data_IF_237446506031
#
_entry.id   IF_237446506031
#
_cell.length_a   1.000
_cell.length_b   1.000
_cell.length_c   1.000
_cell.angle_alpha   90.00
_cell.angle_beta   90.00
_cell.angle_gamma   90.00
#
_symmetry.space_group_name_H-M   'P 1'
#
loop_
_entity.id
_entity.type
_entity.pdbx_description
1 polymer ?
#
# COMPACT_ATOMS: atom_id res chain seq x y z
N UNK A 1 18.15 4.18 -4.79
CA UNK A 1 17.18 3.36 -5.59
C UNK A 1 15.68 3.84 -5.27
N UNK A 2 15.76 4.87 -3.92
CA UNK A 2 14.55 5.07 -3.33
C UNK A 2 12.99 5.38 -4.73
N UNK A 3 13.38 6.18 -5.34
CA UNK A 3 12.36 6.73 -6.38
C UNK A 3 11.87 4.88 -7.26
N UNK A 4 13.06 4.64 -8.00
CA UNK A 4 12.52 3.35 -8.18
C UNK A 4 11.60 2.51 -7.51
N UNK A 5 12.06 2.09 -6.30
CA UNK A 5 10.81 1.28 -4.90
C UNK A 5 9.30 1.97 -5.64
N UNK A 6 9.44 3.25 -5.00
CA UNK A 6 8.27 3.94 -4.96
C UNK A 6 7.48 3.76 -6.31
N UNK A 7 8.02 3.97 -7.13
CA UNK A 7 7.50 3.53 -8.53
C UNK A 7 6.64 2.63 -8.60
N UNK A 8 7.34 1.26 -8.69
CA UNK A 8 6.88 0.16 -8.23
C UNK A 8 5.88 -0.32 -7.49
N UNK A 9 5.70 0.78 -6.11
CA UNK A 9 5.23 0.60 -5.15
C UNK A 9 3.68 1.31 -5.60
N UNK A 10 3.57 2.49 -6.55
CA UNK A 10 2.34 2.85 -6.45
C UNK A 10 1.25 2.65 -8.09
N UNK A 11 2.60 1.80 -9.17
CA UNK A 11 2.05 1.03 -9.99
C UNK A 11 1.36 0.12 -9.59
N UNK A 12 1.72 -1.14 -8.90
CA UNK A 12 0.94 -1.90 -7.56
C UNK A 12 -0.29 -1.57 -7.34
N UNK A 13 0.14 -0.15 -6.50
CA UNK A 13 -1.53 -0.11 -5.73
C UNK A 13 -2.72 0.70 -6.77
N UNK A 14 -1.93 1.30 -7.57
CA UNK A 14 -2.61 2.09 -8.99
C UNK A 14 -3.57 0.44 -9.59
N UNK A 15 -2.79 -0.95 -9.84
CA UNK A 15 -3.56 -1.95 -10.60
C UNK A 15 -4.60 -2.25 -9.71
N UNK A 16 -4.56 -2.59 -7.93
CA UNK A 16 -5.37 -3.03 -7.58
C UNK A 16 -6.41 -1.97 -7.25
N UNK A 17 -6.52 -0.80 -7.13
CA UNK A 17 -7.27 0.19 -6.92
C UNK A 17 -8.30 0.37 -8.33
N UNK A 18 -7.61 0.10 -9.28
CA UNK A 18 -8.51 0.02 -10.70
C UNK A 18 -9.44 -1.73 -11.10
N UNK A 19 -8.81 -2.64 -10.31
CA UNK A 19 -9.19 -3.86 -10.34
C UNK A 19 -10.44 -3.70 -9.48
N UNK A 20 -10.34 -3.50 -8.29
CA UNK A 20 -11.42 -3.21 -7.40
C UNK A 20 -12.50 -2.10 -7.58
N UNK A 21 -11.97 -0.97 -8.19
CA UNK A 21 -13.16 -0.25 -9.49
C UNK A 21 -13.81 -1.01 -10.14
N UNK A 22 -13.16 -1.46 -11.25
CA UNK A 22 -13.71 -2.64 -12.30
C UNK A 22 -14.48 -3.30 -11.12
N UNK A 23 -14.03 -4.23 -10.62
CA UNK A 23 -14.86 -5.29 -9.74
C UNK A 23 -16.72 -4.62 -9.33
N UNK A 24 -16.01 -3.54 -8.40
CA UNK A 24 -17.53 -2.73 -7.86
C UNK A 24 -18.29 -2.53 -9.52
N UNK A 25 -17.90 -2.39 -10.67
CA UNK A 25 -18.88 -1.66 -11.52
C UNK A 25 -19.10 -3.08 -12.66
N UNK A 26 -18.32 -3.98 -12.42
CA UNK A 26 -18.82 -5.16 -13.78
C UNK A 26 -18.84 -6.31 -12.95
N UNK A 27 -18.46 -6.36 -11.99
CA UNK A 27 -18.98 -8.00 -10.94
C UNK A 27 -20.13 -7.88 -10.36
N UNK A 28 -19.77 -8.98 -9.70
CA UNK A 28 -21.10 -9.85 -9.24
C UNK A 28 -21.48 -8.46 -7.61
N UNK A 29 -22.97 -8.41 -7.98
CA UNK A 29 -23.40 -7.26 -6.52
C UNK A 29 -23.02 -7.80 -4.95
N UNK A 30 -22.71 -9.05 -4.60
CA UNK A 30 -22.46 -9.55 -3.53
C UNK A 30 -21.27 -8.86 -3.45
N UNK A 31 -20.28 -8.69 -4.09
CA UNK A 31 -18.45 -8.32 -3.73
C UNK A 31 -19.03 -6.26 -3.50
N UNK A 32 -20.20 -5.70 -4.33
CA UNK A 32 -19.71 -4.80 -4.65
C UNK A 32 -19.55 -3.52 -3.25
N UNK A 33 -20.08 -3.53 -2.18
CA UNK A 33 -19.21 -3.05 -0.90
C UNK A 33 -18.18 -3.40 -0.71
N UNK A 34 -17.62 -4.57 -1.19
CA UNK A 34 -16.52 -4.74 -0.14
C UNK A 34 -15.10 -4.29 -1.76
N UNK A 35 -15.61 -4.24 -2.77
CA UNK A 35 -15.05 -3.60 -3.72
C UNK A 35 -14.88 -2.42 -3.93
N UNK A 36 -15.91 -1.26 -3.22
CA UNK A 36 -15.84 -0.16 -3.13
C UNK A 36 -14.99 0.46 -1.73
N UNK A 37 -15.34 -0.19 -0.94
CA UNK A 37 -14.42 -0.35 0.02
C UNK A 37 -12.85 -0.54 0.08
N UNK A 38 -12.52 -1.41 -0.92
CA UNK A 38 -11.33 -2.11 -1.13
C UNK A 38 -10.38 -0.67 -2.07
N UNK A 39 -12.09 -0.27 -3.08
CA UNK A 39 -11.19 0.87 -3.69
C UNK A 39 -10.30 2.23 -3.43
N UNK A 40 -11.11 2.51 -2.11
CA UNK A 40 -10.99 3.77 -1.71
C UNK A 40 -9.32 3.40 -0.55
N UNK A 41 -9.12 2.10 0.03
CA UNK A 41 -8.12 1.77 1.06
C UNK A 41 -6.78 2.20 -0.10
N UNK A 42 -7.03 1.13 -1.57
CA UNK A 42 -5.90 1.80 -2.45
C UNK A 42 -5.59 2.71 -2.68
N UNK A 43 -6.82 3.48 -2.85
CA UNK A 43 -7.18 4.91 -3.70
C UNK A 43 -6.11 5.97 -2.77
N UNK A 44 -6.49 5.79 -1.28
CA UNK A 44 -5.58 6.37 -0.44
C UNK A 44 -4.36 6.10 -0.25
N UNK A 45 -3.78 4.98 -0.21
CA UNK A 45 -2.70 5.00 -0.17
C UNK A 45 -2.13 5.33 -1.49
N UNK A 46 -2.65 4.90 -2.64
CA UNK A 46 -1.68 5.72 -3.56
C UNK A 46 -1.67 7.11 -3.99
N UNK A 47 -2.36 7.70 -3.42
CA UNK A 47 -2.67 9.50 -3.42
C UNK A 47 -2.07 9.64 -2.18
N UNK A 48 -1.76 9.08 -1.26
CA UNK A 48 -1.45 9.09 -0.13
C UNK A 48 0.27 9.37 -0.48
N UNK A 49 1.01 7.84 -0.90
CA UNK A 49 2.10 7.99 -1.20
C UNK A 49 3.12 9.04 -2.48
N UNK A 50 1.89 9.57 -3.65
CA UNK A 50 2.03 9.91 -4.38
C UNK A 50 2.39 11.60 -4.25
N UNK A 51 1.48 12.12 -3.07
CA UNK A 51 1.74 13.02 -2.29
C UNK A 51 2.68 13.21 -1.20
N UNK A 52 3.21 12.14 -1.04
CA UNK A 52 4.79 12.13 -0.09
C UNK A 52 3.85 12.38 1.39
N UNK A 53 2.80 12.14 2.11
CA UNK A 53 2.10 12.57 2.85
C UNK A 53 2.61 11.38 4.15
N UNK A 54 2.47 12.21 5.55
CA UNK A 54 3.31 11.95 6.48
C UNK A 54 2.91 10.18 7.02
N UNK A 55 1.64 10.11 6.98
CA UNK A 55 1.75 8.62 7.00
C UNK A 55 1.28 7.43 5.87
N UNK A 56 1.71 8.29 4.87
CA UNK A 56 1.51 7.47 3.97
C UNK A 56 2.40 5.86 3.68
N UNK A 57 3.47 6.10 4.08
CA UNK A 57 3.80 4.73 4.52
C UNK A 57 3.54 3.77 5.24
N UNK A 58 3.38 4.38 6.19
CA UNK A 58 2.64 3.33 7.30
C UNK A 58 0.96 2.40 6.78
N UNK A 59 0.44 3.59 6.27
CA UNK A 59 -0.50 3.01 5.70
C UNK A 59 -0.50 2.08 4.45
N UNK A 60 0.33 2.08 3.31
CA UNK A 60 0.58 1.19 2.48
C UNK A 60 1.40 0.47 2.96
N UNK A 61 2.07 0.22 4.00
CA UNK A 61 2.24 -0.99 4.23
C UNK A 61 1.44 -1.86 5.10
N UNK A 62 1.06 -1.16 5.99
CA UNK A 62 -0.33 -2.13 6.17
C UNK A 62 -1.26 -2.87 5.51
N UNK A 63 -1.39 -1.98 4.18
CA UNK A 63 -2.03 -3.16 2.83
C UNK A 63 -1.40 -3.68 2.29
N UNK A 64 -0.19 -3.48 2.39
CA UNK A 64 0.92 -4.73 1.90
C UNK A 64 1.11 -6.00 2.99
N UNK A 65 0.94 -5.72 3.82
CA UNK A 65 1.36 -7.05 4.80
C UNK A 65 -0.63 -7.47 5.08
N UNK A 66 -1.47 -6.89 4.90
CA UNK A 66 -2.46 -7.33 4.99
C UNK A 66 -2.58 -8.99 3.63
N UNK A 67 -2.42 -7.96 2.40
CA UNK A 67 -2.26 -8.79 1.25
C UNK A 67 -1.45 -9.85 1.51
N UNK A 68 -0.13 -9.77 1.79
CA UNK A 68 0.89 -10.85 1.71
C UNK A 68 0.58 -11.90 2.77
N UNK A 69 -0.45 -11.71 4.04
CA UNK A 69 -1.14 -13.20 4.41
C UNK A 69 -1.59 -13.82 3.71
N UNK A 70 -2.15 -13.47 2.61
CA UNK A 70 -3.01 -14.76 1.99
C UNK A 70 -1.97 -15.58 1.13
N UNK A 71 -0.41 -15.68 1.05
CA UNK A 71 0.23 -16.32 1.04
C UNK A 71 0.29 -17.54 1.80
N UNK A 72 -0.10 -17.34 3.23
CA UNK A 72 -0.61 -18.39 3.81
C UNK A 72 -1.67 -19.24 3.90
N UNK A 73 -2.83 -18.90 3.12
CA UNK A 73 -3.72 -19.84 2.52
C UNK A 73 -3.09 -20.97 1.63
N UNK A 74 -1.91 -20.68 0.71
CA UNK A 74 -1.23 -21.83 -0.56
C UNK A 74 -0.99 -23.43 0.71
N UNK A 75 -1.03 -22.54 1.86
CA UNK A 75 -0.34 -23.69 2.51
C UNK A 75 -1.57 -24.91 3.09
N UNK A 76 -2.72 -24.56 2.65
CA UNK A 76 -3.87 -25.10 2.76
C UNK A 76 -4.24 -25.87 1.21
N UNK A 77 -4.27 -25.00 0.13
CA UNK A 77 -5.43 -25.09 -0.37
C UNK A 77 -4.09 -25.02 -2.24
N UNK A 78 -3.24 -25.32 -1.77
CA UNK A 78 -1.95 -25.51 -3.06
C UNK A 78 -1.79 -24.33 -3.76
N UNK A 79 -0.75 -24.21 -4.94
CA UNK A 79 -0.28 -23.17 -5.71
C UNK A 79 -1.36 -22.57 -6.65
N UNK A 80 -2.46 -22.24 -5.81
CA UNK A 80 -3.38 -21.37 -6.68
C UNK A 80 -2.90 -19.89 -7.52
N UNK A 81 -2.77 -19.86 -8.46
CA UNK A 81 -2.39 -18.02 -9.66
C UNK A 81 -2.70 -17.21 -8.66
N UNK A 82 -3.77 -16.95 -8.37
CA UNK A 82 -4.60 -15.94 -8.25
C UNK A 82 -3.72 -15.33 -6.67
N UNK A 83 -4.18 -16.23 -5.83
CA UNK A 83 -3.26 -15.78 -4.10
C UNK A 83 -1.83 -15.80 -4.02
N UNK A 84 -1.38 -16.79 -5.73
CA UNK A 84 0.28 -16.53 -5.80
C UNK A 84 0.74 -14.75 -6.50
N UNK A 85 -0.16 -14.80 -7.21
CA UNK A 85 -0.24 -13.48 -7.60
C UNK A 85 -0.30 -12.24 -6.77
N UNK A 86 -1.52 -12.31 -5.88
CA UNK A 86 -2.35 -11.74 -5.20
C UNK A 86 -1.32 -11.16 -3.79
N UNK A 87 -1.12 -12.34 -3.43
CA UNK A 87 -0.28 -12.31 -2.00
C UNK A 87 1.70 -11.89 -2.46
N UNK A 88 1.87 -11.88 -3.12
CA UNK A 88 3.51 -11.70 -3.68
C UNK A 88 3.49 -9.91 -3.99
N UNK A 89 2.68 -9.29 -5.10
CA UNK A 89 2.70 -8.66 -4.87
C UNK A 89 2.38 -7.53 -4.15
N UNK A 90 1.65 -7.87 -2.86
CA UNK A 90 1.08 -7.39 -1.24
C UNK A 90 2.98 -7.14 -0.36
N UNK A 91 3.57 -8.46 -0.68
CA UNK A 91 4.81 -8.25 0.13
C UNK A 91 5.69 -7.64 -1.00
N UNK A 92 5.72 -7.56 -2.24
CA UNK A 92 6.40 -6.35 -2.99
C UNK A 92 6.23 -5.05 -2.27
N UNK A 93 4.49 -4.69 -2.26
CA UNK A 93 4.69 -3.27 -1.70
C UNK A 93 5.22 -3.35 -0.30
N UNK A 94 5.26 -4.30 0.84
CA UNK A 94 5.71 -4.04 1.77
C UNK A 94 7.14 -3.68 1.78
N UNK A 95 8.18 -4.51 1.10
CA UNK A 95 9.17 -4.86 1.23
C UNK A 95 9.88 -3.45 0.53
N UNK A 96 9.13 -2.58 -0.99
CA UNK A 96 9.74 -1.60 -0.96
C UNK A 96 9.62 -0.50 0.01
N UNK A 97 9.03 -0.99 0.67
CA UNK A 97 8.76 0.50 1.49
C UNK A 97 9.63 0.27 3.02
N UNK A 98 9.97 -0.69 3.09
CA UNK A 98 10.75 -1.27 4.11
C UNK A 98 12.02 -0.35 4.35
N UNK A 99 12.28 0.12 5.66
CA UNK A 99 13.80 0.58 6.11
C UNK A 99 13.88 2.43 5.90
N UNK A 100 14.79 2.80 6.85
CA UNK A 100 14.98 4.20 7.24
C UNK A 100 14.89 4.69 5.71
N UNK A 101 16.11 4.57 4.82
CA UNK A 101 16.25 5.45 3.45
C UNK A 101 14.07 5.91 2.92
N UNK A 102 13.40 5.10 2.66
CA UNK A 102 11.89 4.85 2.58
C UNK A 102 11.25 6.00 3.70
N UNK A 103 11.44 5.72 4.92
CA UNK A 103 10.85 6.28 6.17
C UNK A 103 11.26 7.99 6.45
N UNK A 104 12.46 8.35 5.87
CA UNK A 104 12.81 10.02 5.78
C UNK A 104 12.50 10.38 4.50
N UNK A 105 11.27 9.52 3.33
CA UNK A 105 11.21 10.70 2.76
C UNK A 105 9.38 10.93 2.95
N UNK A 106 8.93 10.47 4.32
CA UNK A 106 7.35 10.49 4.69
C UNK A 106 7.52 10.96 6.17
N UNK A 107 7.46 10.42 7.40
CA UNK A 107 7.41 10.60 8.38
C UNK A 107 8.99 11.45 9.41
N UNK A 108 9.71 10.65 8.71
CA UNK A 108 10.65 11.78 8.99
C UNK A 108 11.37 12.74 7.70
N UNK A 109 10.64 13.52 7.52
CA UNK A 109 11.37 14.42 6.42
C UNK A 109 11.26 15.76 6.97
N UNK A 110 12.46 16.52 7.11
CA UNK A 110 11.56 17.88 7.46
C UNK A 110 11.07 19.04 6.73
N UNK A 111 10.68 18.47 5.70
CA UNK A 111 9.39 19.17 4.53
C UNK A 111 8.02 18.61 5.23
N UNK A 112 8.11 17.59 5.68
CA UNK A 112 6.86 16.78 6.62
C UNK A 112 6.67 18.02 8.24
N UNK A 113 7.57 17.68 8.57
CA UNK A 113 7.63 17.87 10.16
C UNK A 113 7.42 20.08 9.89
N UNK A 114 7.86 20.37 8.65
CA UNK A 114 7.54 21.77 9.07
C UNK A 114 6.13 21.61 8.19
N UNK A 115 5.45 21.39 7.33
CA UNK A 115 4.16 21.39 7.07
C UNK A 115 3.31 21.08 7.79
N UNK A 116 3.35 20.07 8.88
CA UNK A 116 2.74 19.61 10.18
C UNK A 116 3.10 20.12 11.26
N UNK A 117 3.74 21.34 11.63
CA UNK A 117 4.89 21.29 12.75
C UNK A 117 4.81 20.72 13.91
N UNK A 118 5.34 20.02 13.42
CA UNK A 118 5.96 18.80 14.32
C UNK A 118 6.92 19.39 15.26
N UNK A 119 6.73 18.88 16.53
CA UNK A 119 8.14 19.17 17.21
C UNK A 119 8.85 18.85 17.49
N UNK A 120 9.77 19.40 17.78
CA UNK A 120 11.57 19.08 17.65
C UNK A 120 12.03 17.26 18.21
N UNK A 121 11.23 17.43 19.28
CA UNK A 121 10.54 16.07 19.97
C UNK A 121 10.20 14.80 19.49
N UNK A 122 9.25 15.24 18.63
CA UNK A 122 8.89 14.47 17.33
C UNK A 122 9.96 13.38 16.45
N UNK A 123 10.96 14.55 16.34
CA UNK A 123 11.75 13.72 15.22
C UNK A 123 12.99 13.01 15.89
N UNK A 124 12.81 12.83 17.12
CA UNK A 124 14.15 12.02 18.18
C UNK A 124 14.02 10.43 18.10
N UNK A 125 12.92 9.94 17.69
CA UNK A 125 12.62 8.57 17.83
C UNK A 125 13.41 7.64 16.74
#
# INVERSE_FOLDING_TARGET
MIGIRRAIVLLLLSLFFWQYVLTALIGPDDFFAMSVGMSAVYGIAFVGLAAEWFWARWFATGVGQFGSFFLLVLLQIGPEPTIVFFGVSHLLVWVLLAGEGMAARYEHSEATAERWNFQEDSLAL
#
